data_IF_362365771930
#
_entry.id   IF_362365771930
#
_cell.length_a   1.000
_cell.length_b   1.000
_cell.length_c   1.000
_cell.angle_alpha   90.00
_cell.angle_beta   90.00
_cell.angle_gamma   90.00
#
_symmetry.space_group_name_H-M   'P 1'
#
loop_
_entity.id
_entity.type
_entity.pdbx_description
1 polymer ?
#
# COMPACT_ATOMS: atom_id res chain seq x y z
N UNK A 1 -7.04 1.52 4.43
CA UNK A 1 -6.06 0.37 4.14
C UNK A 1 -4.70 0.86 4.74
N UNK A 2 -3.80 0.04 4.98
CA UNK A 2 -2.32 0.06 5.29
C UNK A 2 -1.47 -0.93 4.51
N UNK A 3 -0.52 -0.35 3.47
CA UNK A 3 0.20 -1.42 2.95
C UNK A 3 1.41 -1.58 3.70
N UNK A 4 1.97 -2.31 3.70
CA UNK A 4 3.50 -2.71 4.47
C UNK A 4 4.79 -2.46 3.66
N UNK A 5 5.09 -2.19 3.20
CA UNK A 5 6.72 -2.51 2.68
C UNK A 5 7.37 -3.17 3.30
N UNK A 6 8.54 -4.16 1.97
CA UNK A 6 9.91 -5.17 2.75
C UNK A 6 10.76 -3.78 2.81
N UNK A 7 11.62 -4.49 3.79
CA UNK A 7 12.38 -3.54 4.58
C UNK A 7 13.46 -3.46 2.94
N UNK A 8 13.81 -4.27 2.44
CA UNK A 8 14.70 -4.41 1.05
C UNK A 8 13.70 -3.81 -0.38
N UNK A 9 12.10 -3.08 -0.09
CA UNK A 9 11.88 -3.11 -1.33
C UNK A 9 12.72 -1.30 -1.98
N UNK A 10 12.58 -1.40 -3.19
CA UNK A 10 13.67 -0.80 -3.80
C UNK A 10 12.57 0.63 -4.52
N UNK A 11 13.14 1.78 -4.53
CA UNK A 11 12.63 3.25 -5.37
C UNK A 11 11.67 2.75 -6.70
N UNK A 12 12.08 1.43 -7.02
CA UNK A 12 11.18 0.86 -8.62
C UNK A 12 9.93 -0.22 -7.52
N UNK A 13 10.33 -0.49 -6.71
CA UNK A 13 8.70 -1.18 -6.04
C UNK A 13 8.01 -0.01 -5.28
N UNK A 14 8.46 0.91 -4.62
CA UNK A 14 7.77 1.96 -3.84
C UNK A 14 7.21 2.45 -5.44
N UNK A 15 7.73 2.87 -6.18
CA UNK A 15 6.42 3.82 -7.57
C UNK A 15 5.97 2.81 -7.98
N UNK A 16 5.88 1.45 -8.36
CA UNK A 16 4.74 0.41 -8.78
C UNK A 16 4.09 0.51 -7.99
N UNK A 17 3.93 -0.04 -6.46
CA UNK A 17 2.94 0.24 -5.74
C UNK A 17 2.16 2.01 -5.45
N UNK A 18 2.68 3.08 -6.03
CA UNK A 18 2.10 4.33 -5.45
C UNK A 18 1.48 4.61 -7.15
N UNK A 19 1.92 4.04 -8.51
CA UNK A 19 1.31 3.95 -9.52
C UNK A 19 -0.09 3.13 -9.30
N UNK A 20 0.22 2.01 -9.26
CA UNK A 20 -1.06 1.32 -9.02
C UNK A 20 -2.55 1.70 -8.35
N UNK A 21 -2.15 2.43 -7.03
CA UNK A 21 -3.00 3.16 -6.61
C UNK A 21 -3.53 4.71 -7.07
N UNK A 22 -3.20 4.99 -7.68
CA UNK A 22 -3.05 6.54 -8.51
C UNK A 22 -3.96 5.93 -10.17
N UNK A 23 -3.90 4.86 -10.77
CA UNK A 23 -3.70 4.29 -11.68
C UNK A 23 -6.00 4.10 -11.25
N UNK A 24 -5.88 3.62 -10.56
CA UNK A 24 -7.20 3.46 -9.71
C UNK A 24 -7.76 4.53 -8.56
N UNK A 25 -7.28 5.71 -8.73
CA UNK A 25 -8.56 6.77 -8.11
C UNK A 25 -8.21 6.90 -6.75
N UNK A 26 -6.99 6.20 -6.09
CA UNK A 26 -7.09 6.22 -4.86
C UNK A 26 -6.08 6.85 -4.14
N UNK A 27 -5.97 8.09 -3.22
CA UNK A 27 -4.95 8.99 -2.78
C UNK A 27 -4.22 7.92 -2.00
N UNK A 28 -2.76 8.50 -1.37
CA UNK A 28 -2.36 7.70 -0.24
C UNK A 28 -1.23 8.98 1.11
N UNK A 29 -0.94 8.63 1.93
CA UNK A 29 0.07 8.74 2.27
C UNK A 29 1.51 7.88 2.99
N UNK A 30 2.21 8.37 2.69
CA UNK A 30 3.74 7.59 2.94
C UNK A 30 4.14 8.07 4.46
N UNK A 31 4.65 6.88 5.10
CA UNK A 31 5.04 6.72 6.71
C UNK A 31 6.48 6.40 6.16
N UNK A 32 7.60 6.68 6.31
CA UNK A 32 9.00 6.52 6.43
C UNK A 32 9.46 6.30 7.71
N UNK A 33 9.67 4.78 8.26
CA UNK A 33 10.43 4.68 9.45
C UNK A 33 11.73 4.73 9.25
N UNK A 34 12.54 4.19 10.43
CA UNK A 34 13.86 3.55 10.44
C UNK A 34 14.03 2.17 9.91
N UNK A 35 12.87 1.30 9.92
CA UNK A 35 13.17 0.22 9.77
C UNK A 35 12.09 -0.22 8.75
N UNK A 36 11.26 0.58 8.22
CA UNK A 36 9.69 0.46 7.04
C UNK A 36 9.39 1.32 6.61
N UNK A 37 8.82 1.08 5.69
CA UNK A 37 7.82 2.57 5.19
C UNK A 37 6.37 1.81 4.89
N UNK A 38 5.37 2.27 5.55
CA UNK A 38 4.00 1.90 5.36
C UNK A 38 3.49 3.40 4.44
N UNK A 39 2.28 2.24 3.85
CA UNK A 39 1.78 3.22 2.79
C UNK A 39 -0.22 3.19 3.29
N UNK A 40 -0.12 4.01 3.93
CA UNK A 40 -1.58 4.24 3.96
C UNK A 40 -2.45 4.86 3.38
N UNK A 41 -3.71 3.85 2.50
CA UNK A 41 -4.36 3.87 1.06
C UNK A 41 -5.87 4.70 1.66
N UNK A 42 -6.12 6.28 0.82
CA UNK A 42 -7.46 6.66 1.38
C UNK A 42 -8.17 6.68 -0.31
N UNK A 43 -9.81 6.51 0.04
CA UNK A 43 -10.78 6.44 -0.98
C UNK A 43 -11.36 5.12 -0.14
N UNK A 44 -12.13 4.57 -1.12
CA UNK A 44 -13.18 3.18 -1.08
C UNK A 44 -12.27 1.92 -1.39
N UNK A 45 -11.57 1.70 -0.20
CA UNK A 45 -10.76 0.52 -0.21
C UNK A 45 -10.81 -0.95 -0.32
N UNK A 46 -12.49 -0.97 -0.12
CA UNK A 46 -12.96 -1.87 0.15
C UNK A 46 -13.31 -2.45 -1.61
N UNK A 47 -13.04 -1.71 -2.55
CA UNK A 47 -13.07 -2.12 -3.82
C UNK A 47 -11.56 -2.38 -4.52
N UNK A 48 -10.41 -2.11 -3.49
CA UNK A 48 -9.14 -3.12 -4.25
C UNK A 48 -8.78 -4.25 -3.72
N UNK A 49 -8.67 -5.29 -4.65
CA UNK A 49 -8.18 -6.85 -4.44
C UNK A 49 -6.75 -6.64 -3.96
N UNK A 50 -6.90 -6.98 -2.68
CA UNK A 50 -6.36 -7.04 -1.26
C UNK A 50 -4.71 -8.01 -1.70
N UNK A 51 -5.34 -9.11 -2.29
CA UNK A 51 -4.38 -10.15 -2.82
C UNK A 51 -3.36 -10.00 -4.11
N UNK A 52 -4.27 -9.27 -5.13
CA UNK A 52 -3.21 -8.35 -6.17
C UNK A 52 -2.40 -7.61 -6.00
N UNK A 53 -2.58 -6.52 -4.85
CA UNK A 53 -2.29 -6.18 -4.03
C UNK A 53 -1.26 -6.32 -3.27
N UNK A 54 -1.14 -7.30 -2.28
CA UNK A 54 0.25 -8.01 -1.91
C UNK A 54 0.93 -8.69 -2.73
N UNK A 55 0.50 -9.07 -4.16
CA UNK A 55 1.27 -9.80 -4.74
C UNK A 55 2.38 -9.12 -5.47
N UNK A 56 2.20 -7.37 -5.53
CA UNK A 56 3.02 -7.01 -6.26
C UNK A 56 4.33 -6.57 -5.32
N UNK A 57 5.11 -6.22 -6.37
CA UNK A 57 6.88 -6.32 -5.64
C UNK A 57 7.20 -5.49 -4.55
N UNK A 58 8.08 -5.95 -3.74
CA UNK A 58 8.17 -4.37 -2.83
C UNK A 58 6.98 -4.67 -1.22
N UNK A 59 6.05 -5.43 -2.14
CA UNK A 59 4.77 -5.90 -0.95
C UNK A 59 5.11 -6.50 0.26
N UNK A 60 4.86 -6.15 1.74
CA UNK A 60 5.44 -7.67 2.40
C UNK A 60 3.95 -7.87 3.14
N UNK A 61 3.05 -6.88 3.32
CA UNK A 61 1.69 -7.24 3.94
C UNK A 61 0.65 -5.87 3.74
N UNK A 62 -0.76 -6.57 3.27
CA UNK A 62 -1.69 -5.40 3.57
C UNK A 62 -2.56 -5.66 4.44
N UNK A 63 -2.99 -4.57 5.50
CA UNK A 63 -4.13 -4.31 6.65
C UNK A 63 -5.13 -4.00 6.04
N UNK A 64 -6.01 -4.32 6.35
CA UNK A 64 -7.67 -3.61 6.05
C UNK A 64 -7.72 -3.28 7.84
N UNK A 65 -7.88 -1.42 7.38
CA UNK A 65 -8.29 -0.72 8.50
C UNK A 65 -10.43 -0.73 8.65
N UNK A 66 -10.61 -1.77 9.57
CA UNK A 66 -11.81 -1.66 10.24
C UNK A 66 -12.93 -0.56 9.93
N UNK A 67 -14.31 -0.90 9.76
CA UNK A 67 -15.10 -0.27 9.53
C UNK A 67 -15.47 0.38 10.85
N UNK A 68 -16.06 1.63 10.75
CA UNK A 68 -16.24 2.50 12.23
C UNK A 68 -18.02 1.48 12.51
N UNK A 69 -18.47 1.18 13.54
CA UNK A 69 -19.79 0.99 14.02
C UNK A 69 -20.82 2.13 13.71
#
# INVERSE_FOLDING_TARGET
MLVVMKQTATEADMRGVKQYLVERDFDFHQSTGANRTIIGVIGETQTIDRDELRGLPGVLEVFKIPEEE
#
